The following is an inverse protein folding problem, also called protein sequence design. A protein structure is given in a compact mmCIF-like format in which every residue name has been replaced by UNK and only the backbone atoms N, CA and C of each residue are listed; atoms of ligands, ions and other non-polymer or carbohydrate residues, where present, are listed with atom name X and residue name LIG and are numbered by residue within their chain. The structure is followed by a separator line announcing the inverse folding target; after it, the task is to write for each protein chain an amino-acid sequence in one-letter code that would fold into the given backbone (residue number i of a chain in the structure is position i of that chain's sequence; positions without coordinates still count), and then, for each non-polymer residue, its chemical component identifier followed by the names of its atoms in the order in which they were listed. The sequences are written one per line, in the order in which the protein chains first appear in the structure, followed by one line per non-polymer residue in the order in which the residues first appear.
data_IF_760074519128
#
_entry.id   IF_760074519128
#
_cell.length_a   1.000
_cell.length_b   1.000
_cell.length_c   1.000
_cell.angle_alpha   90.00
_cell.angle_beta   90.00
_cell.angle_gamma   90.00
#
_symmetry.space_group_name_H-M   'P 1'
#
loop_
_entity.id
_entity.type
_entity.pdbx_description
1 polymer ?
#
# COMPACT_ATOMS: atom_id res chain seq x y z
N UNK A 1 24.78 -18.83 -30.32
CA UNK A 1 25.32 -18.82 -29.39
C UNK A 1 24.66 -18.45 -28.29
N UNK A 2 24.06 -19.04 -27.15
CA UNK A 2 23.70 -18.69 -26.16
C UNK A 2 24.61 -18.05 -25.04
N UNK A 3 24.56 -16.93 -25.04
CA UNK A 3 25.41 -16.77 -23.74
C UNK A 3 24.90 -16.42 -22.09
N UNK A 4 25.01 -17.14 -21.32
CA UNK A 4 25.11 -17.07 -20.15
C UNK A 4 25.81 -16.33 -18.98
N UNK A 5 25.18 -16.28 -18.26
CA UNK A 5 26.34 -15.63 -16.87
C UNK A 5 25.89 -14.34 -16.75
N UNK A 6 25.39 -13.31 -16.32
CA UNK A 6 25.48 -11.91 -16.02
C UNK A 6 24.77 -11.25 -15.23
N UNK A 7 22.85 -11.63 -15.59
CA UNK A 7 21.72 -11.22 -15.75
C UNK A 7 21.32 -9.87 -14.42
N UNK A 8 22.30 -10.07 -13.21
CA UNK A 8 21.53 -9.94 -11.99
C UNK A 8 21.47 -8.39 -11.38
N UNK A 9 22.81 -7.39 -11.41
CA UNK A 9 22.93 -6.71 -11.00
C UNK A 9 22.70 -5.44 -11.55
N UNK A 10 22.45 -5.26 -13.57
CA UNK A 10 22.20 -4.15 -13.94
C UNK A 10 20.55 -3.78 -14.36
N UNK A 11 19.96 -4.67 -13.96
CA UNK A 11 17.78 -4.73 -13.90
C UNK A 11 17.84 -3.58 -12.60
N UNK A 12 17.99 -3.72 -11.43
CA UNK A 12 17.69 -3.33 -10.08
C UNK A 12 18.33 -1.77 -10.32
N UNK A 13 19.83 -1.92 -10.48
CA UNK A 13 20.39 -0.80 -10.74
C UNK A 13 19.83 0.33 -11.50
N UNK A 14 19.75 0.04 -12.65
CA UNK A 14 18.56 1.19 -13.26
C UNK A 14 17.20 1.75 -12.50
N UNK A 15 16.95 0.80 -11.77
CA UNK A 15 15.70 1.10 -10.52
C UNK A 15 16.01 1.92 -10.01
N UNK A 16 16.98 1.88 -9.24
CA UNK A 16 18.07 2.43 -8.44
C UNK A 16 18.26 3.56 -9.01
N UNK A 17 19.04 3.89 -9.81
CA UNK A 17 19.62 4.87 -10.41
C UNK A 17 18.10 5.86 -10.70
N UNK A 18 17.64 5.36 -11.40
CA UNK A 18 16.15 6.45 -11.45
C UNK A 18 15.09 7.05 -10.30
N UNK A 19 15.10 6.18 -9.58
CA UNK A 19 14.39 6.77 -7.56
C UNK A 19 15.71 7.57 -7.14
N UNK A 20 16.94 7.47 -7.48
CA UNK A 20 17.69 8.63 -6.66
C UNK A 20 17.64 9.37 -7.74
N UNK A 21 17.57 9.63 -8.84
CA UNK A 21 17.41 11.03 -9.47
C UNK A 21 15.84 11.78 -8.91
N UNK A 22 15.61 11.35 -8.22
CA UNK A 22 13.98 12.21 -8.10
C UNK A 22 14.12 12.64 -6.26
N UNK A 23 14.96 12.23 -6.09
CA UNK A 23 15.55 12.84 -4.50
C UNK A 23 16.03 14.19 -4.58
N UNK A 24 15.42 15.00 -4.01
CA UNK A 24 15.86 16.79 -4.23
C UNK A 24 16.61 16.89 -3.26
N UNK A 25 17.87 17.36 -2.74
CA UNK A 25 18.47 17.36 -1.65
C UNK A 25 18.52 18.36 -0.43
N UNK A 26 17.60 19.25 -0.94
CA UNK A 26 17.49 20.70 -0.61
C UNK A 26 15.76 21.28 -0.13
N UNK A 27 15.05 20.41 0.33
CA UNK A 27 13.62 21.11 0.47
C UNK A 27 13.11 20.41 2.19
N UNK A 28 12.92 21.04 3.16
CA UNK A 28 12.19 20.81 4.20
C UNK A 28 11.15 19.92 3.59
N UNK A 29 10.59 19.47 4.68
CA UNK A 29 9.26 18.13 4.62
C UNK A 29 7.89 19.28 4.41
N UNK A 30 8.10 20.70 4.50
CA UNK A 30 6.95 21.73 4.70
C UNK A 30 6.97 22.26 3.07
N UNK A 31 8.14 22.42 2.51
CA UNK A 31 8.27 23.08 1.28
C UNK A 31 8.13 21.83 0.00
N UNK A 32 8.22 20.73 0.35
CA UNK A 32 8.30 19.05 -0.49
C UNK A 32 6.51 18.35 -0.18
N UNK A 33 6.03 18.79 0.63
CA UNK A 33 4.38 18.69 0.80
C UNK A 33 3.79 19.91 0.03
N UNK A 34 4.13 21.16 -0.02
CA UNK A 34 3.63 22.11 -0.86
C UNK A 34 4.00 21.96 -2.30
N UNK A 35 5.62 21.70 -2.49
CA UNK A 35 5.59 21.48 -4.11
C UNK A 35 4.56 20.24 -4.54
N UNK A 36 3.99 19.31 -3.89
CA UNK A 36 3.27 18.10 -4.42
C UNK A 36 1.89 18.80 -4.29
N UNK A 37 1.58 19.75 -3.74
CA UNK A 37 0.03 19.87 -3.79
C UNK A 37 0.17 21.45 -4.89
N UNK A 38 1.22 21.45 -5.57
CA UNK A 38 1.21 22.24 -7.10
C UNK A 38 1.65 21.48 -8.24
N UNK A 39 1.27 21.99 -9.49
CA UNK A 39 1.54 21.12 -10.38
C UNK A 39 0.64 20.67 -11.27
N UNK A 40 0.83 19.98 -12.37
CA UNK A 40 -0.29 19.18 -13.22
C UNK A 40 -0.42 18.10 -12.64
N UNK A 41 0.38 17.12 -12.36
CA UNK A 41 -0.32 16.08 -11.53
C UNK A 41 -0.74 16.06 -9.97
N UNK A 42 -1.16 17.05 -9.68
CA UNK A 42 -1.95 17.24 -8.29
C UNK A 42 -3.03 16.13 -8.17
N UNK A 43 -4.24 16.21 -9.06
CA UNK A 43 -5.31 15.77 -8.87
C UNK A 43 -4.86 14.12 -8.78
N UNK A 44 -3.97 13.67 -9.43
CA UNK A 44 -3.56 12.20 -9.52
C UNK A 44 -3.02 11.59 -8.38
N UNK A 45 -2.08 12.77 -7.76
CA UNK A 45 -1.36 12.37 -6.39
C UNK A 45 -2.64 12.50 -5.08
N UNK A 46 -3.30 13.49 -5.53
CA UNK A 46 -4.25 13.26 -4.24
C UNK A 46 -5.37 12.07 -4.65
N UNK A 47 -5.73 11.69 -5.83
CA UNK A 47 -6.82 10.02 -5.82
C UNK A 47 -5.90 8.96 -5.46
N UNK A 48 -4.67 9.10 -5.98
CA UNK A 48 -3.71 8.06 -5.83
C UNK A 48 -3.45 7.76 -3.95
N UNK A 49 -3.16 9.60 -3.86
CA UNK A 49 -3.15 9.06 -1.97
C UNK A 49 -4.24 8.59 -0.97
N UNK A 50 -5.58 9.58 -1.27
CA UNK A 50 -7.03 8.86 -1.46
C UNK A 50 -6.84 7.26 -0.92
N UNK A 51 -6.58 6.44 -2.14
CA UNK A 51 -7.17 5.16 -2.31
C UNK A 51 -6.07 4.49 -1.21
N UNK A 52 -4.34 5.09 -1.37
CA UNK A 52 -3.85 4.24 -0.17
C UNK A 52 -4.20 4.68 0.89
N UNK A 53 -4.52 5.86 1.29
CA UNK A 53 -5.28 6.47 2.72
C UNK A 53 -6.31 5.23 3.41
N UNK A 54 -7.50 5.02 1.88
CA UNK A 54 -8.89 4.32 2.70
C UNK A 54 -8.16 2.86 3.01
N UNK A 55 -7.77 2.19 1.83
CA UNK A 55 -6.85 0.89 1.92
C UNK A 55 -5.99 0.79 3.20
N UNK A 56 -5.18 1.46 3.77
CA UNK A 56 -4.54 1.16 4.70
C UNK A 56 -5.16 1.56 5.69
N UNK A 57 -6.42 2.54 5.63
CA UNK A 57 -7.35 2.50 7.25
C UNK A 57 -8.36 1.25 7.04
N UNK A 58 -8.85 0.70 5.99
CA UNK A 58 -9.78 -0.13 6.23
C UNK A 58 -9.06 -1.67 6.61
N UNK A 59 -7.33 -1.71 6.21
CA UNK A 59 -6.65 -3.14 6.61
C UNK A 59 -6.04 -3.27 7.79
N UNK A 60 -5.28 -1.81 8.00
CA UNK A 60 -4.30 -1.78 9.02
C UNK A 60 -4.47 -1.18 9.60
N UNK A 61 -5.77 -0.41 10.21
CA UNK A 61 -6.17 0.39 11.51
C UNK A 61 -5.68 -0.55 13.06
N UNK A 62 -5.35 0.51 13.72
CA UNK A 62 -4.62 -0.51 14.88
C UNK A 62 -3.92 -1.42 14.89
N UNK A 63 -3.36 -1.75 13.87
CA UNK A 63 -1.82 -2.70 13.61
C UNK A 63 -1.18 -2.77 14.58
N UNK A 64 -0.64 -3.77 15.63
CA UNK A 64 0.86 -3.45 15.99
C UNK A 64 1.76 -3.31 15.12
N UNK A 65 2.59 -4.03 14.22
CA UNK A 65 3.51 -3.88 13.55
C UNK A 65 2.86 -4.25 11.88
N UNK A 66 3.93 -3.27 10.76
CA UNK A 66 2.94 -3.13 9.21
C UNK A 66 4.85 -3.11 9.00
N UNK A 67 4.87 -3.99 7.90
CA UNK A 67 5.94 -4.49 6.75
C UNK A 67 5.77 -3.56 5.47
N UNK A 68 6.38 -2.21 5.43
CA UNK A 68 6.17 -1.57 4.03
C UNK A 68 7.19 -2.15 3.55
N UNK A 69 7.17 -2.73 2.01
CA UNK A 69 7.93 -3.15 1.40
C UNK A 69 8.01 -1.80 0.25
N UNK A 70 9.43 -1.77 -0.15
CA UNK A 70 9.20 -0.60 -1.27
C UNK A 70 8.87 1.05 -0.54
N UNK A 71 9.35 1.29 0.88
CA UNK A 71 8.53 2.22 1.30
C UNK A 71 9.04 3.92 0.33
N UNK A 72 9.99 3.97 -0.16
CA UNK A 72 10.75 4.96 -0.73
C UNK A 72 10.91 6.18 0.96
N UNK A 73 10.62 7.26 0.02
CA UNK A 73 10.84 8.43 1.23
C UNK A 73 9.44 8.88 1.99
N UNK A 74 8.92 7.89 2.93
CA UNK A 74 7.81 7.87 3.66
C UNK A 74 6.89 8.34 3.21
N UNK A 75 6.05 8.48 1.98
CA UNK A 75 5.20 9.29 1.68
C UNK A 75 3.96 8.38 2.34
N UNK A 76 3.63 7.60 3.21
CA UNK A 76 3.07 7.19 4.02
C UNK A 76 2.69 7.52 5.60
N UNK A 77 3.77 8.19 6.09
CA UNK A 77 3.67 8.47 7.50
C UNK A 77 3.04 9.34 7.94
N UNK A 78 2.07 9.88 7.05
CA UNK A 78 0.76 10.05 8.12
C UNK A 78 -0.21 9.70 8.34
N UNK A 79 -0.64 8.15 7.45
CA UNK A 79 -1.92 7.62 6.83
C UNK A 79 -1.06 6.50 7.63
N UNK A 80 0.00 5.97 8.04
CA UNK A 80 0.44 4.93 9.34
C UNK A 80 -0.28 5.51 10.49
N UNK A 81 0.49 7.29 11.00
CA UNK A 81 -0.15 7.37 12.18
C UNK A 81 -1.60 7.86 12.14
N UNK A 82 -2.28 7.85 11.11
CA UNK A 82 -4.07 8.38 11.07
C UNK A 82 -4.34 6.78 11.42
N UNK A 83 -4.13 5.88 11.16
CA UNK A 83 -4.53 4.65 10.87
C UNK A 83 -4.21 4.42 12.30
N UNK A 84 -3.36 4.62 13.48
CA UNK A 84 -2.85 4.21 14.55
C UNK A 84 -2.02 3.06 14.81
N UNK A 85 -0.83 2.25 13.76
CA UNK A 85 0.14 1.72 13.62
C UNK A 85 1.13 2.01 15.11
N UNK A 86 1.15 1.13 15.22
CA UNK A 86 2.15 0.94 16.59
C UNK A 86 3.59 0.88 16.00
N UNK A 87 4.22 0.21 14.99
CA UNK A 87 5.20 -0.05 14.53
C UNK A 87 5.38 -0.57 12.70
N UNK A 88 6.36 0.54 12.79
CA UNK A 88 6.80 -0.10 10.73
C UNK A 88 7.96 -0.37 10.65
N UNK A 89 8.56 -0.93 9.80
CA UNK A 89 9.76 -1.42 9.35
C UNK A 89 9.20 -1.14 7.91
N UNK A 90 10.01 -0.12 7.09
CA UNK A 90 10.09 0.22 5.54
C UNK A 90 11.39 -0.04 5.41
N UNK A 91 11.58 -0.93 4.18
CA UNK A 91 12.62 -1.65 3.38
C UNK A 91 12.61 -0.70 1.99
N UNK A 92 13.81 -0.43 1.29
CA UNK A 92 13.39 -0.06 0.00
C UNK A 92 15.19 0.23 -0.72
N UNK A 93 15.27 -0.14 -1.48
CA UNK A 93 16.54 -0.21 -2.62
C UNK A 93 17.36 1.07 -2.35
N UNK A 94 16.78 2.32 -2.79
CA UNK A 94 17.17 3.57 -2.55
C UNK A 94 17.65 3.82 -1.25
N UNK A 95 18.73 4.03 -1.10
CA UNK A 95 19.70 4.24 0.40
C UNK A 95 18.98 5.89 0.53
N UNK A 96 18.77 6.83 -0.82
CA UNK A 96 18.57 8.47 -0.14
C UNK A 96 16.91 8.24 -0.12
N UNK A 97 16.15 7.16 -0.70
CA UNK A 97 14.93 7.87 -0.44
C UNK A 97 14.96 7.20 1.31
N UNK A 98 15.10 5.91 1.66
CA UNK A 98 15.36 5.85 3.27
C UNK A 98 15.85 6.87 3.73
N UNK A 99 16.78 7.36 3.77
CA UNK A 99 17.52 8.23 4.60
C UNK A 99 16.06 10.01 4.84
N UNK A 100 15.61 10.06 3.15
CA UNK A 100 14.70 11.03 3.28
C UNK A 100 13.50 10.61 4.58
N UNK A 101 13.20 9.28 4.10
CA UNK A 101 12.05 8.97 5.33
C UNK A 101 12.32 8.79 6.89
N UNK A 102 13.44 8.47 7.21
CA UNK A 102 14.47 8.73 8.31
C UNK A 102 14.40 10.23 8.98
N UNK A 103 14.49 11.07 7.94
CA UNK A 103 14.38 12.56 8.21
C UNK A 103 13.17 13.20 8.79
N UNK A 104 12.37 12.34 7.39
CA UNK A 104 10.60 13.31 7.23
C UNK A 104 10.22 12.32 8.80
N UNK A 105 10.24 11.30 8.93
CA UNK A 105 9.96 10.39 10.53
C UNK A 105 10.42 11.44 11.61
N UNK A 106 11.63 11.66 11.79
CA UNK A 106 12.40 12.13 12.84
C UNK A 106 11.56 13.71 13.17
N UNK A 107 11.50 14.60 12.18
CA UNK A 107 10.85 15.62 11.74
C UNK A 107 9.10 15.51 12.35
N UNK A 108 8.48 14.21 11.91
CA UNK A 108 6.81 14.18 12.45
C UNK A 108 7.01 13.98 14.14
N UNK A 109 8.15 13.49 14.56
CA UNK A 109 8.14 12.83 15.85
C UNK A 109 8.48 14.01 16.63
N UNK A 110 9.26 14.64 16.05
CA UNK A 110 10.44 16.19 17.36
C UNK A 110 8.88 17.13 17.27
N UNK A 111 8.25 17.70 16.67
CA UNK A 111 7.23 18.22 16.45
C UNK A 111 6.22 17.76 17.90
N UNK A 112 6.44 18.10 19.37
CA UNK A 112 5.72 17.82 20.45
C UNK A 112 4.54 19.34 20.61
N UNK A 113 2.97 18.79 20.17
CA UNK A 113 2.19 19.75 20.25
C UNK A 113 1.15 18.75 20.32
N UNK A 114 1.06 18.68 21.66
CA UNK A 114 -0.41 17.64 22.19
C UNK A 114 -0.71 16.83 21.78
N UNK A 115 0.09 15.79 22.19
CA UNK A 115 -0.52 14.15 21.67
C UNK A 115 0.71 13.27 21.21
N UNK A 116 1.36 12.50 22.24
CA UNK A 116 2.40 11.91 21.94
C UNK A 116 2.16 10.82 20.58
N UNK A 117 2.94 11.42 19.37
CA UNK A 117 3.20 10.00 18.38
C UNK A 117 3.35 8.84 18.58
N UNK A 118 2.16 8.05 19.08
CA UNK A 118 2.57 6.57 19.46
C UNK A 118 2.42 5.55 18.46
N UNK A 119 3.41 5.62 17.35
CA UNK A 119 3.71 4.90 16.36
C UNK A 119 5.54 5.22 16.37
N UNK A 120 6.01 4.51 15.87
CA UNK A 120 7.37 3.74 15.69
C UNK A 120 8.09 3.22 14.63
N UNK A 121 9.45 3.97 13.63
CA UNK A 121 9.30 3.28 12.71
C UNK A 121 10.92 3.21 12.62
N UNK A 122 11.30 2.02 11.74
CA UNK A 122 12.95 1.62 11.32
C UNK A 122 12.87 1.33 10.23
N UNK A 123 14.05 2.03 9.25
CA UNK A 123 13.83 2.24 7.90
C UNK A 123 15.71 1.24 7.50
N UNK A 124 15.25 0.62 6.33
CA UNK A 124 16.44 -0.31 5.96
C UNK A 124 16.37 0.21 4.51
N UNK A 125 17.92 0.43 4.12
CA UNK A 125 18.05 0.12 2.47
C UNK A 125 18.50 -1.51 2.43
N UNK A 126 17.73 -1.96 1.46
CA UNK A 126 18.20 -3.34 0.88
C UNK A 126 18.00 -3.34 -0.72
N UNK A 127 18.88 -4.15 -1.22
CA UNK A 127 18.90 -4.56 -2.63
C UNK A 127 18.66 -5.73 -3.07
N UNK A 128 17.94 -6.65 -2.54
CA UNK A 128 17.91 -8.42 -2.41
C UNK A 128 16.25 -8.61 -2.23
N UNK A 129 15.20 -7.55 -2.15
CA UNK A 129 13.92 -7.49 -2.15
C UNK A 129 13.76 -8.59 -3.30
N UNK A 130 12.64 -9.80 -3.33
CA UNK A 130 12.73 -10.49 -4.67
C UNK A 130 13.85 -11.39 -5.26
N UNK A 131 15.00 -11.66 -4.55
CA UNK A 131 16.08 -12.31 -4.82
C UNK A 131 16.17 -13.42 -3.66
N UNK A 132 16.14 -12.94 -2.30
CA UNK A 132 16.79 -13.43 -0.98
C UNK A 132 15.19 -14.07 -0.44
N UNK A 133 15.84 -15.18 0.30
CA UNK A 133 14.72 -15.64 1.61
C UNK A 133 14.83 -14.26 2.46
N UNK A 134 13.58 -13.58 2.82
CA UNK A 134 13.78 -12.50 4.14
C UNK A 134 12.62 -12.53 5.44
N UNK A 135 13.05 -12.79 6.28
CA UNK A 135 12.31 -12.92 7.64
C UNK A 135 13.07 -12.34 8.90
N UNK A 136 12.17 -11.16 9.51
CA UNK A 136 12.92 -10.21 9.97
C UNK A 136 13.40 -10.59 11.71
N UNK A 137 14.72 -10.91 11.68
CA UNK A 137 15.45 -11.57 13.30
C UNK A 137 15.15 -11.09 14.32
N UNK A 138 14.57 -9.67 14.05
CA UNK A 138 14.35 -9.13 15.19
C UNK A 138 13.06 -9.37 15.68
N UNK A 139 12.33 -9.37 15.10
CA UNK A 139 10.40 -10.13 15.12
C UNK A 139 10.50 -10.80 15.10
N UNK A 140 10.64 -11.92 14.81
CA UNK A 140 10.70 -13.34 14.24
C UNK A 140 9.80 -13.62 12.86
N UNK A 141 9.47 -14.92 12.31
CA UNK A 141 7.96 -15.09 11.00
C UNK A 141 7.26 -14.62 11.99
N UNK A 142 6.05 -14.14 10.56
CA UNK A 142 4.81 -13.86 11.13
C UNK A 142 4.60 -12.73 12.30
N UNK A 143 5.12 -12.34 12.43
CA UNK A 143 5.20 -10.84 13.33
C UNK A 143 4.88 -9.87 12.90
N UNK A 144 4.05 -9.53 11.79
CA UNK A 144 3.84 -8.54 10.79
C UNK A 144 1.96 -8.72 10.70
N UNK A 145 1.01 -8.00 10.96
CA UNK A 145 -0.22 -8.06 11.09
C UNK A 145 -0.84 -7.69 9.90
N UNK A 146 -0.04 -6.81 8.68
CA UNK A 146 0.08 -6.17 7.94
C UNK A 146 1.11 -6.39 6.51
N UNK A 147 1.59 -6.08 5.85
CA UNK A 147 2.56 -6.10 4.78
C UNK A 147 2.23 -5.02 3.81
N UNK A 148 2.46 -4.21 3.63
CA UNK A 148 1.82 -3.03 2.03
C UNK A 148 3.03 -3.27 1.43
N UNK A 149 2.51 -2.98 -0.40
CA UNK A 149 4.05 -2.34 -1.26
C UNK A 149 2.81 -1.65 -2.55
N UNK A 150 3.08 -0.31 -2.14
CA UNK A 150 2.43 0.54 -2.85
C UNK A 150 3.40 0.93 -3.96
N UNK A 151 2.19 0.86 -5.26
CA UNK A 151 3.23 1.00 -6.39
C UNK A 151 4.72 0.74 -6.92
N UNK A 152 4.58 -0.59 -6.38
CA UNK A 152 6.02 -0.99 -6.71
C UNK A 152 5.94 -2.50 -7.06
N UNK A 153 4.47 -3.12 -6.69
CA UNK A 153 4.39 -4.82 -6.98
C UNK A 153 4.98 -5.38 -8.23
N UNK A 154 4.69 -4.64 -9.42
CA UNK A 154 5.20 -4.67 -10.98
C UNK A 154 6.92 -4.79 -11.27
N UNK A 155 7.40 -4.40 -10.66
CA UNK A 155 8.77 -4.53 -10.35
C UNK A 155 9.07 -5.78 -10.10
N UNK A 156 8.91 -7.11 -9.68
CA UNK A 156 8.67 -7.91 -9.50
C UNK A 156 8.34 -9.06 -10.15
N UNK A 157 7.95 -8.38 -11.15
CA UNK A 157 7.62 -9.12 -12.45
C UNK A 157 8.33 -9.39 -13.88
N UNK A 158 9.72 -9.48 -13.37
CA UNK A 158 11.22 -9.47 -13.86
C UNK A 158 11.25 -10.50 -14.60
N UNK A 159 10.80 -11.80 -13.07
CA UNK A 159 11.17 -13.11 -13.57
C UNK A 159 10.64 -13.57 -12.46
N UNK A 160 10.18 -15.23 -12.88
CA UNK A 160 8.85 -15.84 -12.19
C UNK A 160 10.14 -16.14 -10.45
N UNK A 161 11.14 -16.47 -10.78
CA UNK A 161 11.67 -16.21 -9.40
C UNK A 161 11.59 -14.88 -8.49
N UNK A 162 12.03 -13.97 -9.26
CA UNK A 162 11.75 -12.86 -8.38
C UNK A 162 10.03 -12.38 -7.86
N UNK A 163 9.01 -12.70 -8.32
CA UNK A 163 8.01 -12.65 -7.72
C UNK A 163 7.56 -13.92 -6.76
N UNK A 164 8.08 -14.68 -6.90
CA UNK A 164 8.01 -15.84 -5.88
C UNK A 164 8.54 -15.91 -4.51
N UNK A 165 9.84 -15.19 -5.12
CA UNK A 165 10.67 -14.57 -3.84
C UNK A 165 9.85 -13.87 -2.91
N UNK A 166 9.40 -12.76 -3.75
CA UNK A 166 8.83 -11.87 -3.03
C UNK A 166 8.02 -12.30 -2.45
N UNK A 167 6.76 -12.65 -3.03
CA UNK A 167 5.67 -13.27 -2.34
C UNK A 167 5.56 -14.10 -1.15
N UNK A 168 6.78 -14.87 -1.14
CA UNK A 168 7.10 -15.62 -0.15
C UNK A 168 7.61 -14.69 1.23
N UNK A 169 8.72 -14.00 1.01
CA UNK A 169 8.82 -12.53 2.24
C UNK A 169 7.30 -12.39 2.35
N UNK A 170 6.55 -11.59 1.55
CA UNK A 170 5.21 -10.86 2.19
C UNK A 170 4.53 -12.43 3.02
N UNK A 171 4.71 -13.61 2.83
CA UNK A 171 4.07 -14.51 3.21
C UNK A 171 4.42 -14.43 4.88
N UNK A 172 5.98 -15.11 4.71
CA UNK A 172 6.79 -15.56 5.90
C UNK A 172 6.64 -14.79 7.11
N UNK A 173 6.53 -13.14 6.37
CA UNK A 173 6.30 -12.20 7.38
C UNK A 173 5.35 -11.92 8.12
N UNK A 174 4.02 -12.17 7.35
CA UNK A 174 2.51 -12.04 7.70
C UNK A 174 2.26 -13.04 8.74
N UNK A 175 1.30 -12.83 9.81
CA UNK A 175 0.92 -13.78 10.73
C UNK A 175 -0.44 -14.68 10.01
N UNK A 176 -0.55 -15.64 10.58
CA UNK A 176 -1.76 -16.34 9.75
C UNK A 176 -3.28 -14.80 10.33
N UNK A 177 -3.78 -14.92 9.12
CA UNK A 177 -5.07 -14.01 9.42
C UNK A 177 -4.68 -12.38 8.81
N UNK A 178 -3.17 -11.97 8.36
CA UNK A 178 -2.73 -10.66 8.10
C UNK A 178 -3.20 -10.45 7.16
N UNK A 179 -2.75 -9.73 6.43
CA UNK A 179 -3.11 -9.04 5.14
C UNK A 179 -1.81 -7.95 4.24
N UNK A 180 -1.78 -9.01 3.13
CA UNK A 180 -0.60 -8.25 2.38
C UNK A 180 -1.66 -7.26 1.14
N UNK A 181 -1.38 -5.45 1.28
CA UNK A 181 -2.17 -4.94 0.38
C UNK A 181 -0.93 -4.43 -0.42
N UNK A 182 -1.35 -4.54 -1.94
CA UNK A 182 -1.13 -3.84 -2.84
C UNK A 182 -1.33 -2.87 -4.30
N UNK A 183 -0.61 -1.91 -4.30
CA UNK A 183 -1.23 -0.86 -5.78
C UNK A 183 0.18 -1.16 -6.49
N UNK A 184 -0.72 -1.10 -8.32
CA UNK A 184 0.44 -1.82 -9.36
C UNK A 184 -0.08 -1.26 -10.18
N UNK A 185 0.64 -0.81 -11.47
CA UNK A 185 0.39 -1.12 -12.73
C UNK A 185 -0.26 -2.60 -13.53
N UNK A 186 -1.70 -2.71 -13.73
CA UNK A 186 -2.35 -3.28 -14.70
C UNK A 186 -1.72 -3.81 -15.90
N UNK A 187 -1.80 -5.03 -15.98
CA UNK A 187 -0.93 -5.58 -17.48
C UNK A 187 -2.01 -5.43 -18.36
N UNK A 188 -3.55 -5.65 -18.06
CA UNK A 188 -4.23 -5.67 -19.02
C UNK A 188 -4.41 -4.15 -19.77
N UNK A 189 -4.91 -3.38 -18.79
CA UNK A 189 -4.75 -1.29 -19.01
C UNK A 189 -4.03 -0.93 -19.81
N UNK A 190 -2.31 -1.33 -19.32
CA UNK A 190 -1.20 -1.32 -20.58
C UNK A 190 -1.70 -1.61 -21.74
N UNK A 191 -1.51 -3.17 -21.95
CA UNK A 191 -2.10 -3.29 -23.19
C UNK A 191 -3.13 -2.72 -23.73
N UNK A 192 -4.65 -2.45 -22.84
CA UNK A 192 -5.71 -1.60 -23.68
C UNK A 192 -5.20 -0.61 -24.19
N UNK A 193 -4.19 0.03 -23.30
CA UNK A 193 -3.62 1.36 -23.87
C UNK A 193 -3.10 1.59 -25.10
N UNK A 194 -2.23 0.82 -25.15
CA UNK A 194 -1.01 0.46 -26.30
C UNK A 194 -1.69 0.24 -27.63
N UNK A 195 -2.91 -0.47 -27.53
CA UNK A 195 -3.66 -1.56 -28.69
C UNK A 195 -2.50 -1.65 -29.66
N UNK A 196 -1.76 -2.50 -28.93
CA UNK A 196 -0.27 -3.08 -30.08
C UNK A 196 0.60 -1.82 -30.67
N UNK A 197 0.06 -0.69 -30.48
CA UNK A 197 1.87 0.25 -31.07
C UNK A 197 2.86 0.45 -30.09
N UNK A 198 4.15 0.73 -30.44
CA UNK A 198 5.16 0.81 -29.62
C UNK A 198 5.32 1.63 -28.52
N UNK A 199 4.30 2.88 -28.75
CA UNK A 199 4.82 3.66 -28.20
C UNK A 199 2.99 4.49 -27.56
N UNK A 200 2.45 4.49 -26.26
CA UNK A 200 1.54 5.92 -26.47
C UNK A 200 1.68 6.79 -25.98
N UNK A 201 1.68 8.27 -26.72
CA UNK A 201 1.55 9.51 -25.52
C UNK A 201 0.70 10.52 -25.45
N UNK A 202 0.65 11.27 -24.49
CA UNK A 202 -1.01 12.05 -24.08
C UNK A 202 -0.05 13.13 -23.56
N UNK A 203 -0.30 14.29 -23.65
CA UNK A 203 0.76 15.37 -22.41
C UNK A 203 1.25 14.97 -21.26
N UNK A 204 0.13 14.40 -20.21
CA UNK A 204 0.86 14.07 -18.72
C UNK A 204 1.56 12.32 -18.77
N UNK A 205 1.26 11.68 -20.12
CA UNK A 205 1.24 10.25 -19.82
C UNK A 205 2.82 9.86 -21.25
N UNK A 206 3.27 9.02 -21.29
CA UNK A 206 3.90 8.04 -22.12
C UNK A 206 4.02 6.44 -21.86
N UNK A 207 3.75 5.58 -22.39
CA UNK A 207 4.41 4.37 -22.11
C UNK A 207 4.94 3.77 -23.54
N UNK A 208 6.23 3.20 -23.32
CA UNK A 208 6.86 2.77 -24.67
C UNK A 208 7.03 1.47 -24.07
N UNK A 209 6.81 0.41 -25.10
CA UNK A 209 7.21 -1.24 -24.72
C UNK A 209 8.35 -1.02 -25.28
N UNK A 210 9.13 -2.40 -24.22
CA UNK A 210 9.96 -3.68 -25.09
C UNK A 210 10.16 -4.68 -25.06
N UNK A 211 9.06 -5.44 -25.34
CA UNK A 211 8.71 -6.81 -25.58
C UNK A 211 8.90 -6.40 -27.14
N UNK A 212 8.80 -7.24 -28.07
CA UNK A 212 8.41 -7.35 -29.58
C UNK A 212 7.89 -7.95 -29.69
N UNK A 213 6.80 -8.93 -29.35
CA UNK A 213 5.33 -9.60 -30.26
C UNK A 213 4.37 -8.59 -29.85
N UNK A 214 4.11 -7.34 -30.07
CA UNK A 214 2.41 -6.33 -29.72
C UNK A 214 1.40 -7.53 -29.31
N UNK A 215 1.16 -8.55 -29.54
CA UNK A 215 -0.08 -9.98 -29.01
C UNK A 215 0.54 -10.66 -28.24
N UNK A 216 1.64 -11.14 -28.43
CA UNK A 216 2.15 -11.95 -27.16
C UNK A 216 3.44 -11.65 -26.14
N UNK A 217 2.98 -10.55 -25.50
CA UNK A 217 4.08 -10.38 -24.17
C UNK A 217 4.40 -11.34 -23.69
N UNK A 218 5.63 -11.59 -23.28
CA UNK A 218 5.92 -12.68 -22.46
C UNK A 218 5.48 -12.32 -20.64
N UNK A 219 4.96 -13.58 -20.36
CA UNK A 219 4.04 -13.61 -18.52
C UNK A 219 5.19 -12.93 -17.80
N UNK A 220 6.42 -12.89 -17.87
CA UNK A 220 7.17 -12.36 -17.20
C UNK A 220 8.65 -11.76 -17.81
N UNK A 221 9.47 -10.52 -17.24
CA UNK A 221 10.31 -9.75 -17.82
C UNK A 221 9.68 -9.00 -19.35
N UNK A 222 8.54 -8.83 -19.41
CA UNK A 222 7.42 -7.62 -20.30
C UNK A 222 8.12 -6.27 -19.97
N UNK A 223 9.03 -5.69 -19.97
CA UNK A 223 9.18 -4.36 -19.82
C UNK A 223 8.78 -3.18 -20.49
N UNK A 224 8.37 -2.11 -19.72
CA UNK A 224 7.74 -0.91 -20.45
C UNK A 224 8.13 0.16 -19.81
N UNK A 225 8.52 1.69 -20.46
CA UNK A 225 8.70 2.43 -19.92
C UNK A 225 7.81 3.34 -19.28
N UNK A 226 7.16 3.45 -18.40
CA UNK A 226 6.50 4.33 -17.21
C UNK A 226 7.14 5.81 -17.29
N UNK A 227 6.26 6.81 -18.16
CA UNK A 227 6.40 8.18 -17.60
C UNK A 227 5.50 8.64 -17.65
N UNK A 228 4.80 8.75 -16.04
CA UNK A 228 4.07 9.68 -15.76
C UNK A 228 4.76 11.36 -15.43
N UNK A 229 4.63 12.61 -16.00
CA UNK A 229 5.09 13.58 -15.81
C UNK A 229 4.40 14.56 -14.41
N UNK A 230 5.79 15.48 -14.14
CA UNK A 230 5.51 15.62 -12.44
C UNK A 230 4.86 14.88 -11.35
N UNK A 231 5.74 13.46 -11.76
CA UNK A 231 5.76 12.13 -10.76
C UNK A 231 7.28 11.46 -10.40
N UNK A 232 7.24 10.60 -9.42
CA UNK A 232 8.12 9.90 -9.45
C UNK A 232 8.90 8.79 -10.81
N UNK A 233 7.76 8.48 -11.63
CA UNK A 233 7.91 7.68 -12.96
C UNK A 233 8.88 8.82 -14.26
N UNK A 234 8.72 9.83 -14.16
CA UNK A 234 8.60 11.11 -14.82
C UNK A 234 10.10 10.93 -15.66
N UNK A 235 10.21 11.19 -16.55
CA UNK A 235 11.67 11.05 -17.69
C UNK A 235 12.71 12.24 -16.51
N UNK A 236 13.50 12.27 -16.88
CA UNK A 236 14.75 13.20 -15.97
C UNK A 236 15.86 13.20 -17.11
N UNK A 237 15.83 14.47 -17.78
CA UNK A 237 16.60 14.99 -18.76
C UNK A 237 18.47 14.45 -18.62
N UNK A 238 18.93 13.77 -19.20
CA UNK A 238 19.77 13.22 -19.38
C UNK A 238 20.05 11.79 -18.62
N UNK A 239 19.40 11.79 -17.63
CA UNK A 239 19.29 10.53 -16.85
C UNK A 239 18.60 9.52 -17.10
N UNK A 240 17.28 9.51 -17.02
CA UNK A 240 16.08 8.88 -17.46
C UNK A 240 14.95 9.26 -18.76
N UNK A 241 14.60 7.84 -19.35
CA UNK A 241 13.44 8.11 -20.05
C UNK A 241 12.22 7.42 -19.41
N UNK A 242 12.15 7.52 -18.18
CA UNK A 242 11.17 7.10 -17.40
C UNK A 242 11.37 5.59 -16.42
N UNK A 243 10.62 5.49 -15.27
CA UNK A 243 10.15 4.41 -15.05
C UNK A 243 10.30 2.92 -15.92
N UNK A 244 11.44 2.20 -15.61
CA UNK A 244 11.71 0.70 -16.34
C UNK A 244 10.45 -0.30 -15.18
N UNK A 245 9.14 -0.47 -15.84
CA UNK A 245 8.25 -1.25 -15.45
C UNK A 245 7.84 -2.37 -15.83
N UNK A 246 7.46 -4.22 -15.37
CA UNK A 246 6.99 -4.91 -16.30
C UNK A 246 5.72 -5.04 -16.15
N UNK A 247 5.08 -6.03 -17.26
CA UNK A 247 3.57 -6.15 -17.40
C UNK A 247 3.27 -7.01 -15.84
N UNK A 248 2.24 -6.66 -15.82
CA UNK A 248 1.45 -7.51 -14.27
C UNK A 248 0.66 -8.78 -15.27
N UNK A 249 0.86 -9.90 -15.49
CA UNK A 249 -0.11 -10.73 -15.52
C UNK A 249 -1.13 -11.18 -14.22
N UNK A 250 -2.34 -10.85 -14.56
CA UNK A 250 -2.89 -10.95 -13.29
C UNK A 250 -3.26 -12.31 -12.50
N UNK A 251 -3.83 -13.70 -13.67
CA UNK A 251 -3.88 -14.65 -12.94
C UNK A 251 -2.48 -14.98 -12.67
N UNK A 252 -1.55 -14.80 -13.12
CA UNK A 252 0.09 -15.17 -12.71
C UNK A 252 0.08 -15.10 -11.52
N UNK A 253 0.33 -13.50 -11.11
CA UNK A 253 0.01 -12.98 -9.61
C UNK A 253 -0.79 -13.72 -8.85
N UNK A 254 -2.35 -13.93 -8.75
CA UNK A 254 -2.98 -14.39 -7.91
C UNK A 254 -2.77 -15.99 -8.10
N UNK A 255 -2.06 -16.62 -8.94
CA UNK A 255 -1.85 -18.13 -8.54
C UNK A 255 -0.20 -18.27 -7.26
N UNK A 256 0.89 -17.87 -8.22
CA UNK A 256 1.96 -17.43 -7.21
C UNK A 256 1.28 -17.22 -6.21
N UNK A 257 0.66 -15.85 -5.33
CA UNK A 257 0.15 -15.62 -4.28
C UNK A 257 -0.75 -16.79 -3.62
N UNK A 258 -1.48 -17.35 -4.20
CA UNK A 258 -2.21 -18.65 -3.75
C UNK A 258 -0.86 -19.94 -3.23
N UNK A 259 0.26 -20.26 -3.84
CA UNK A 259 1.33 -21.18 -3.73
C UNK A 259 1.75 -20.81 -2.35
N UNK A 260 1.68 -19.41 -1.60
CA UNK A 260 2.41 -18.83 -0.51
C UNK A 260 1.64 -18.80 1.20
N UNK A 261 -0.22 -19.54 0.49
CA UNK A 261 -1.00 -19.21 1.13
C UNK A 261 -2.26 -17.67 1.00
N UNK A 262 -1.46 -17.00 0.18
CA UNK A 262 -1.97 -15.78 0.45
C UNK A 262 -3.52 -15.93 -0.91
N UNK A 263 -4.47 -15.71 0.13
CA UNK A 263 -5.93 -15.46 -0.85
C UNK A 263 -6.65 -14.19 -1.19
N UNK A 264 -7.24 -13.92 -2.16
CA UNK A 264 -7.53 -13.01 -2.63
C UNK A 264 -8.99 -12.34 -1.42
N UNK A 265 -8.88 -10.92 -0.59
CA UNK A 265 -10.06 -10.39 -0.41
C UNK A 265 -10.97 -10.15 -1.59
N UNK A 266 -12.03 -10.49 -1.58
CA UNK A 266 -12.91 -10.10 -2.96
C UNK A 266 -14.08 -9.13 -2.46
N UNK A 267 -14.60 -9.12 -1.59
CA UNK A 267 -14.98 -7.62 -1.35
C UNK A 267 -14.38 -6.83 0.21
N UNK A 268 -14.38 -5.77 0.03
CA UNK A 268 -13.53 -4.84 0.98
C UNK A 268 -15.03 -4.71 1.78
N UNK A 269 -16.17 -4.58 1.60
CA UNK A 269 -17.15 -4.04 2.76
C UNK A 269 -16.89 -2.79 3.06
N UNK A 270 -16.44 -1.85 1.85
CA UNK A 270 -15.94 -0.42 2.46
C UNK A 270 -16.84 0.60 0.79
N UNK A 271 -18.13 1.45 1.24
CA UNK A 271 -18.59 2.13 0.21
C UNK A 271 -17.90 2.86 -0.51
N UNK A 272 -16.92 3.38 0.26
CA UNK A 272 -15.94 5.10 0.09
C UNK A 272 -15.14 4.29 -0.42
N UNK A 273 -14.27 3.20 -0.27
CA UNK A 273 -13.36 2.73 -0.66
C UNK A 273 -13.87 1.91 -2.33
N UNK A 274 -15.21 1.71 -2.23
CA UNK A 274 -15.65 1.22 -3.98
C UNK A 274 -15.42 2.02 -4.65
N UNK A 275 -16.28 3.49 -4.02
CA UNK A 275 -15.85 4.69 -4.95
C UNK A 275 -14.73 4.81 -6.02
N UNK A 276 -13.74 4.52 -5.55
CA UNK A 276 -12.23 4.35 -6.12
C UNK A 276 -12.10 3.24 -7.12
N UNK A 277 -12.73 2.88 -7.60
CA UNK A 277 -12.58 1.58 -8.24
C UNK A 277 -13.68 1.17 -9.03
N UNK A 278 -13.20 0.15 -10.35
CA UNK A 278 -14.70 0.27 -11.37
C UNK A 278 -15.63 -1.23 -10.22
N UNK A 279 -17.08 -0.54 -11.29
CA UNK A 279 -18.15 -0.73 -10.22
C UNK A 279 -18.14 -2.57 -10.63
N UNK A 280 -17.49 -2.97 -12.24
CA UNK A 280 -17.10 -4.08 -12.40
C UNK A 280 -16.17 -5.04 -11.44
N UNK A 281 -14.99 -4.69 -10.64
CA UNK A 281 -14.30 -4.87 -10.20
C UNK A 281 -14.59 -5.04 -8.28
N UNK A 282 -16.07 -4.99 -8.18
CA UNK A 282 -16.54 -4.85 -6.41
C UNK A 282 -16.20 -6.35 -6.43
N UNK A 283 -16.26 -7.23 -6.53
CA UNK A 283 -16.16 -8.66 -6.18
C UNK A 283 -14.66 -9.33 -6.92
N UNK A 284 -13.87 -8.56 -7.76
CA UNK A 284 -13.22 -9.09 -8.45
C UNK A 284 -11.89 -9.13 -7.18
N UNK A 285 -10.61 -9.95 -7.29
CA UNK A 285 -9.42 -9.89 -6.64
C UNK A 285 -8.67 -8.68 -6.88
N UNK A 286 -8.56 -7.59 -8.05
CA UNK A 286 -8.15 -6.42 -8.41
C UNK A 286 -8.87 -5.56 -8.59
N UNK A 287 -8.93 -4.31 -8.16
CA UNK A 287 -10.12 -3.39 -8.23
C UNK A 287 -8.69 -2.31 -8.85
N UNK A 288 -9.31 -2.28 -9.77
CA UNK A 288 -8.91 -1.10 -11.35
C UNK A 288 -9.20 0.22 -10.60
N UNK A 289 -8.40 1.08 -10.83
CA UNK A 289 -8.51 2.35 -10.25
C UNK A 289 -9.69 3.31 -11.71
N UNK A 290 -10.39 4.06 -10.66
CA UNK A 290 -11.79 4.62 -11.09
C UNK A 290 -11.39 6.41 -10.86
N UNK A 291 -10.13 7.21 -11.45
CA UNK A 291 -10.10 8.36 -11.35
C UNK A 291 -11.70 9.34 -11.85
N UNK A 292 -11.94 10.24 -11.23
CA UNK A 292 -12.79 11.01 -11.57
C UNK A 292 -11.84 12.78 -11.35
N UNK A 293 -11.53 13.44 -12.49
CA UNK A 293 -10.87 14.68 -11.78
C UNK A 293 -11.65 16.20 -12.64
N UNK A 294 -12.43 16.58 -11.51
CA UNK A 294 -13.23 17.79 -11.95
C UNK A 294 -12.62 18.83 -12.92
N UNK A 295 -11.33 18.72 -13.12
CA UNK A 295 -11.11 19.73 -14.31
C UNK A 295 -10.58 19.20 -15.86
N UNK A 296 -11.42 17.87 -15.64
CA UNK A 296 -10.84 17.28 -16.67
C UNK A 296 -12.52 17.46 -17.76
N UNK A 297 -13.47 18.28 -17.03
CA UNK A 297 -14.86 18.65 -17.64
C UNK A 297 -13.76 20.58 -18.14
N UNK A 298 -13.78 20.02 -19.02
CA UNK A 298 -13.38 21.89 -19.71
C UNK A 298 -15.09 22.16 -19.91
N UNK A 299 -15.14 23.59 -18.42
CA UNK A 299 -16.57 23.75 -18.36
C UNK A 299 -17.06 24.95 -19.52
N UNK A 300 -17.06 24.30 -20.80
CA UNK A 300 -17.17 25.02 -22.00
C UNK A 300 -18.72 24.47 -21.98
N UNK A 301 -19.60 24.87 -21.35
CA UNK A 301 -21.16 24.50 -21.10
C UNK A 301 -21.72 24.63 -22.39
N UNK A 302 -22.61 23.37 -23.06
CA UNK A 302 -22.83 23.15 -23.72
C UNK A 302 -24.21 23.07 -22.84
N UNK A 303 -25.00 23.72 -22.70
CA UNK A 303 -26.41 23.89 -21.76
C UNK A 303 -27.63 23.17 -22.18
N UNK A 304 -27.57 21.59 -21.56
CA UNK A 304 -29.03 20.33 -22.17
C UNK A 304 -28.29 18.79 -22.70
N UNK A 305 -27.02 18.87 -22.52
CA UNK A 305 -26.25 17.62 -22.77
C UNK A 305 -24.61 17.22 -22.36
N UNK A 306 -24.71 16.61 -20.88
CA UNK A 306 -23.14 16.14 -20.37
C UNK A 306 -22.61 15.21 -21.78
N UNK A 307 -21.65 15.23 -22.27
CA UNK A 307 -20.41 14.91 -23.07
C UNK A 307 -20.27 14.00 -22.35
N UNK A 308 -20.02 13.22 -22.40
CA UNK A 308 -19.06 12.22 -21.60
C UNK A 308 -17.50 12.04 -22.56
N UNK A 309 -17.01 13.25 -22.54
CA UNK A 309 -15.94 13.42 -22.61
C UNK A 309 -14.72 12.81 -22.38
N UNK A 310 -13.82 12.36 -23.11
CA UNK A 310 -12.82 11.44 -23.30
C UNK A 310 -12.19 11.59 -21.99
N UNK A 311 -11.33 10.77 -21.20
CA UNK A 311 -10.86 10.54 -20.39
C UNK A 311 -9.69 11.56 -20.35
N UNK A 312 -9.29 12.31 -19.61
CA UNK A 312 -7.83 13.28 -19.44
C UNK A 312 -6.71 12.41 -19.75
N UNK A 313 -5.54 13.31 -20.40
CA UNK A 313 -3.93 12.63 -19.87
C UNK A 313 -4.04 11.66 -18.18
N UNK A 314 -4.09 13.12 -17.20
CA UNK A 314 -4.14 12.37 -15.92
C UNK A 314 -5.42 10.94 -15.91
N UNK A 315 -6.63 11.58 -16.52
CA UNK A 315 -7.00 9.90 -15.85
C UNK A 315 -6.80 8.54 -16.17
N UNK A 316 -6.37 8.75 -17.50
CA UNK A 316 -5.64 7.80 -18.58
C UNK A 316 -4.46 7.06 -17.75
N UNK A 317 -3.37 8.27 -17.31
CA UNK A 317 -2.44 7.56 -16.45
C UNK A 317 -2.45 6.86 -15.29
N UNK A 318 -3.71 7.44 -14.12
CA UNK A 318 -4.41 7.05 -13.29
C UNK A 318 -5.20 5.66 -13.37
N UNK A 319 -5.95 5.56 -14.63
CA UNK A 319 -6.45 4.03 -14.43
C UNK A 319 -5.64 3.30 -15.17
N UNK A 320 -4.57 3.01 -15.28
CA UNK A 320 -3.71 2.27 -15.43
C UNK A 320 -3.44 1.57 -14.18
N UNK A 321 -3.58 1.69 -13.09
CA UNK A 321 -3.60 1.37 -11.68
C UNK A 321 -4.59 0.76 -11.31
N UNK A 322 -4.31 -0.10 -10.39
CA UNK A 322 -4.92 -1.48 -9.54
C UNK A 322 -4.85 -1.42 -8.12
N UNK A 323 -5.32 -2.30 -7.24
CA UNK A 323 -4.82 -2.65 -6.27
C UNK A 323 -5.20 -3.37 -5.70
N UNK A 324 -4.80 -4.73 -5.36
CA UNK A 324 -5.30 -6.01 -4.21
C UNK A 324 -4.94 -6.44 -3.02
N UNK A 325 -5.89 -7.11 -2.29
CA UNK A 325 -6.07 -7.22 -1.07
C UNK A 325 -5.61 -8.72 -1.11
N UNK A 326 -4.72 -9.20 -0.37
CA UNK A 326 -4.86 -11.01 -0.45
C UNK A 326 -4.40 -10.99 1.32
N UNK A 327 -5.29 -12.03 1.95
CA UNK A 327 -5.42 -12.47 3.45
C UNK A 327 -4.12 -13.83 3.33
N UNK A 328 -3.66 -14.00 4.69
CA UNK A 328 -2.63 -15.35 4.68
C UNK A 328 -3.20 -16.08 5.49
N UNK A 329 -4.21 -17.03 4.28
CA UNK A 329 -5.21 -17.79 5.56
C UNK A 329 -5.33 -19.44 4.42
N UNK A 330 -5.40 -20.72 5.05
CA UNK A 330 -5.15 -22.07 4.43
C UNK A 330 -5.88 -21.85 3.22
N UNK A 331 -7.59 -21.81 3.58
CA UNK A 331 -8.68 -21.86 2.94
C UNK A 331 -9.56 -20.24 2.13
N UNK A 332 -9.96 -20.33 1.10
CA UNK A 332 -11.03 -19.21 0.73
C UNK A 332 -12.30 -18.68 1.47
N UNK A 333 -12.78 -19.92 2.37
CA UNK A 333 -13.80 -19.74 3.53
C UNK A 333 -13.08 -19.11 4.29
N UNK A 334 -11.65 -18.81 4.55
CA UNK A 334 -11.46 -18.32 6.06
C UNK A 334 -11.10 -16.80 6.03
N UNK A 335 -11.19 -16.43 4.66
CA UNK A 335 -10.94 -15.33 4.14
C UNK A 335 -12.23 -14.18 4.87
N UNK A 336 -11.58 -13.06 5.50
CA UNK A 336 -12.55 -11.82 6.35
C UNK A 336 -12.21 -10.80 5.93
N UNK A 337 -12.52 -9.73 6.49
CA UNK A 337 -12.76 -8.26 6.30
C UNK A 337 -12.46 -7.41 7.51
N UNK A 338 -11.45 -7.01 7.99
CA UNK A 338 -11.33 -6.39 9.45
C UNK A 338 -12.77 -5.45 9.63
N UNK A 339 -13.46 -5.15 10.93
CA UNK A 339 -14.38 -4.54 10.75
C UNK A 339 -13.66 -3.23 10.48
N UNK A 340 -14.38 -1.98 10.25
CA UNK A 340 -14.05 -0.70 9.47
C UNK A 340 -14.06 -0.10 11.15
N UNK A 341 -12.74 1.20 11.13
CA UNK A 341 -13.28 2.55 12.26
C UNK A 341 -14.65 2.86 12.11
N UNK A 342 -14.74 3.19 13.41
CA UNK A 342 -16.08 3.43 13.86
C UNK A 342 -16.16 4.99 13.36
N UNK A 343 -15.37 5.63 12.47
CA UNK A 343 -14.82 6.82 12.76
C UNK A 343 -14.31 7.26 11.26
N UNK A 344 -14.68 6.75 10.24
CA UNK A 344 -14.15 7.35 8.51
C UNK A 344 -15.21 8.02 8.23
N UNK A 345 -16.41 8.62 8.72
CA UNK A 345 -17.04 9.29 8.25
C UNK A 345 -17.39 10.46 9.33
N UNK A 346 -17.20 10.92 9.97
CA UNK A 346 -17.16 11.71 10.74
C UNK A 346 -16.66 12.96 11.36
N UNK A 347 -14.93 12.64 11.05
CA UNK A 347 -13.58 13.97 11.29
C UNK A 347 -14.35 14.90 10.36
N UNK A 348 -15.08 15.69 11.00
CA UNK A 348 -15.17 17.13 10.25
C UNK A 348 -14.22 18.15 10.66
N UNK A 349 -12.96 18.24 10.18
CA UNK A 349 -11.74 18.97 10.33
C UNK A 349 -12.94 20.21 10.81
N UNK A 350 -12.87 20.27 12.40
CA UNK A 350 -13.09 21.55 13.05
C UNK A 350 -12.32 23.15 12.60
N UNK A 351 -13.06 23.32 11.42
CA UNK A 351 -12.24 25.00 10.72
C UNK A 351 -11.99 25.87 12.26
N UNK A 352 -10.39 25.46 12.37
CA UNK A 352 -10.40 26.69 13.30
C UNK A 352 -10.78 27.94 13.51
N UNK A 353 -12.27 28.44 13.73
CA UNK A 353 -12.58 29.83 13.92
C UNK A 353 -11.68 30.89 14.75
N UNK A 354 -11.40 31.42 13.66
CA UNK A 354 -10.23 32.72 13.68
C UNK A 354 -11.41 33.72 14.36
N UNK A 355 -10.93 34.17 15.73
CA UNK A 355 -11.34 35.11 16.06
C UNK A 355 -11.44 36.31 15.56
N UNK A 356 -12.13 37.08 15.26
CA UNK A 356 -12.65 38.13 14.18
C UNK A 356 -13.67 38.74 15.03
N UNK A 357 -13.07 39.95 15.84
CA UNK A 357 -14.26 41.09 16.26
C UNK A 357 -14.30 41.68 15.43
N UNK A 358 -15.68 41.40 14.98
CA UNK A 358 -16.48 43.00 14.41
C UNK A 358 -18.46 42.98 15.23
N UNK A 359 -18.51 44.38 15.70
CA UNK A 359 -19.91 44.35 16.51
C UNK A 359 -21.39 43.96 15.71
N UNK A 360 -22.08 44.51 16.74
CA UNK A 360 -23.73 43.78 16.06
C UNK A 360 -23.99 44.87 14.70
N UNK A 361 -24.94 43.92 14.14
CA UNK A 361 -25.07 44.54 12.83
C UNK A 361 -26.35 45.51 13.42
N UNK A 362 -26.13 46.57 12.29
CA UNK A 362 -27.78 47.22 12.20
C UNK A 362 -28.33 46.81 11.18
N UNK A 363 -29.69 46.98 11.64
CA UNK A 363 -31.13 46.38 10.54
C UNK A 363 -31.06 47.16 9.41
N UNK A 364 -31.18 46.26 8.08
CA UNK A 364 -32.03 46.97 6.67
C UNK A 364 -32.99 46.50 6.77
N UNK A 365 -34.13 47.21 6.43
CA UNK A 365 -36.06 47.14 6.09
C UNK A 365 -35.47 47.18 5.06
N UNK A 366 -36.42 45.98 4.52
CA UNK A 366 -36.96 46.02 3.46
C UNK A 366 -38.34 46.38 3.15
N UNK A 367 -38.89 47.35 1.99
CA UNK A 367 -40.12 48.07 1.97
C UNK A 367 -41.28 46.70 1.31
N UNK A 368 -42.42 47.68 1.69
CA UNK A 368 -43.79 46.33 2.14
C UNK A 368 -44.59 46.58 0.41
N UNK A 369 -45.45 46.01 0.67
CA UNK A 369 -46.21 46.08 -0.32
C UNK A 369 -48.03 45.35 0.66
N UNK A 370 -48.90 45.96 0.96
CA UNK A 370 -50.03 45.90 1.28
C UNK A 370 -51.03 44.60 0.98
N UNK A 371 -51.60 43.92 1.91
CA UNK A 371 -52.88 43.43 1.84
C UNK A 371 -53.37 42.73 3.09
N UNK A 372 -54.37 43.15 3.72
CA UNK A 372 -55.38 42.94 4.76
C UNK A 372 -56.52 42.12 4.48
N UNK A 373 -57.69 41.46 4.89
CA UNK A 373 -57.40 40.54 6.23
C UNK A 373 -58.20 39.48 6.50
N UNK A 374 -59.46 39.12 7.33
CA UNK A 374 -59.18 38.91 8.81
C UNK A 374 -59.50 37.54 9.76
N UNK A 375 -59.99 37.40 10.16
CA UNK A 375 -59.66 37.31 12.11
C UNK A 375 -60.33 35.57 12.92
N UNK A 376 -59.89 35.39 13.81
CA UNK A 376 -60.92 34.40 14.87
C UNK A 376 -60.16 32.80 15.03
N UNK A 377 -60.41 32.29 16.34
CA UNK A 377 -60.78 33.19 17.58
C UNK A 377 -59.66 31.98 18.30
N UNK A 378 -59.02 32.10 19.31
CA UNK A 378 -59.47 31.84 20.87
C UNK A 378 -58.80 31.11 21.26
N UNK A 379 -57.36 31.65 22.80
CA UNK A 379 -57.30 30.72 23.86
C UNK A 379 -58.51 31.26 24.78
N UNK A 380 -58.66 30.36 25.85
CA UNK A 380 -57.77 30.46 26.85
C UNK A 380 -57.60 28.91 27.49
N UNK A 381 -56.46 28.38 28.42
CA UNK A 381 -55.69 28.54 29.55
C UNK A 381 -56.60 27.52 30.51
N UNK A 382 -55.99 27.31 31.59
CA UNK A 382 -55.50 27.12 33.19
C UNK A 382 -56.46 25.24 33.39
N UNK A 383 -55.84 24.48 34.26
CA UNK A 383 -54.93 24.68 35.63
C UNK A 383 -54.36 23.19 36.15
N UNK A 384 -53.27 23.09 36.60
CA UNK A 384 -52.91 22.27 37.45
C UNK A 384 -53.85 21.47 38.68
N UNK A 385 -53.15 21.14 39.94
CA UNK A 385 -52.80 19.69 40.23
C UNK A 385 -53.51 19.16 41.17
N UNK A 386 -53.82 17.62 41.38
CA UNK A 386 -53.89 16.81 42.34
C UNK A 386 -54.44 15.19 42.45
N UNK A 387 -53.08 15.07 43.53
CA UNK A 387 -53.31 13.82 44.04
C UNK A 387 -54.32 13.40 45.55
N UNK A 388 -54.00 12.52 46.21
CA UNK A 388 -53.85 11.39 46.12
C UNK A 388 -54.75 10.65 47.09
N UNK A 389 -54.66 9.18 47.35
CA UNK A 389 -55.22 7.90 47.99
C UNK A 389 -55.94 7.03 46.87
N UNK A 390 -56.03 5.79 46.94
CA UNK A 390 -55.64 4.84 48.76
C UNK A 390 -55.65 3.76 48.17
N UNK A 391 -55.54 2.12 48.97
CA UNK A 391 -55.49 1.08 48.67
C UNK A 391 -56.07 0.19 48.10
N UNK A 392 -55.01 -1.07 48.91
CA UNK A 392 -55.12 -2.48 48.06
C UNK A 392 -56.03 -3.01 49.20
N UNK A 393 -55.95 -4.26 49.87
CA UNK A 393 -54.93 -5.46 49.28
C UNK A 393 -55.20 -6.93 49.14
N UNK A 394 -54.45 -8.08 49.02
CA UNK A 394 -54.33 -9.38 49.33
C UNK A 394 -53.90 -9.95 48.60
N UNK A 395 -52.24 -10.36 49.03
CA UNK A 395 -51.91 -11.84 50.01
C UNK A 395 -51.53 -12.77 49.15
N UNK A 396 -50.40 -13.52 48.62
CA UNK A 396 -49.43 -13.84 50.04
C UNK A 396 -49.16 -15.79 50.03
N UNK A 397 -47.67 -16.00 49.42
CA UNK A 397 -47.49 -17.22 49.85
C UNK A 397 -45.82 -17.66 49.57
N UNK A 398 -45.62 -17.77 50.16
CA UNK A 398 -44.06 -18.18 50.45
C UNK A 398 -43.35 -19.56 50.66
N UNK A 399 -42.44 -19.93 49.81
CA UNK A 399 -40.99 -20.46 50.52
C UNK A 399 -41.14 -22.11 50.47
N UNK A 400 -40.00 -23.39 50.69
CA UNK A 400 -38.72 -23.07 50.65
C UNK A 400 -38.25 -24.56 50.56
N UNK A 401 -36.99 -25.41 50.22
CA UNK A 401 -36.55 -25.73 50.33
C UNK A 401 -36.15 -27.24 49.98
N UNK A 402 -34.91 -27.79 49.75
CA UNK A 402 -34.51 -29.07 49.60
C UNK A 402 -33.06 -29.21 48.65
N UNK A 403 -31.91 -29.25 49.76
CA UNK A 403 -30.90 -29.68 49.08
C UNK A 403 -30.36 -31.17 49.34
N UNK A 404 -29.26 -31.71 49.04
CA UNK A 404 -28.87 -33.00 49.31
C UNK A 404 -27.79 -33.46 47.98
N UNK A 405 -26.50 -33.73 48.74
CA UNK A 405 -25.16 -34.55 47.82
C UNK A 405 -25.05 -35.53 48.91
N UNK A 406 -24.25 -36.50 48.71
CA UNK A 406 -23.38 -36.79 47.66
C UNK A 406 -22.93 -37.97 47.36
N UNK A 407 -21.75 -38.27 46.79
CA UNK A 407 -20.81 -39.64 46.63
C UNK A 407 -21.27 -40.81 45.54
N UNK A 408 -19.69 -40.55 44.38
CA UNK A 408 -18.92 -41.99 44.46
C UNK A 408 -19.29 -43.33 44.01
N UNK A 409 -18.80 -43.70 42.91
CA UNK A 409 -17.61 -44.48 42.58
C UNK A 409 -17.46 -45.53 41.41
N UNK A 410 -16.39 -46.14 41.30
CA UNK A 410 -15.89 -47.25 40.65
C UNK A 410 -16.24 -47.16 38.94
N UNK A 411 -15.70 -47.84 37.93
CA UNK A 411 -14.40 -48.25 37.91
C UNK A 411 -14.03 -48.65 36.01
N UNK A 412 -13.42 -49.40 35.75
CA UNK A 412 -12.75 -50.57 34.95
C UNK A 412 -11.82 -50.12 33.75
N UNK A 413 -10.95 -50.43 33.78
CA UNK A 413 -9.94 -49.86 32.73
C UNK A 413 -9.79 -51.18 31.64
N UNK A 414 -8.56 -51.61 30.49
CA UNK A 414 -8.67 -51.63 29.34
C UNK A 414 -8.50 -52.93 28.86
N UNK A 415 -7.89 -52.93 27.66
CA UNK A 415 -6.86 -54.30 27.23
C UNK A 415 -5.95 -53.46 26.09
N UNK A 416 -4.75 -53.77 26.17
CA UNK A 416 -3.28 -54.38 25.37
C UNK A 416 -3.70 -54.14 23.75
N UNK A 417 -3.05 -54.24 23.13
CA UNK A 417 -1.47 -54.29 23.00
C UNK A 417 -0.38 -55.21 21.81
N UNK A 418 0.65 -54.30 21.07
CA UNK A 418 1.78 -55.54 20.55
C UNK A 418 2.07 -55.23 19.42
N UNK A 419 3.18 -54.72 18.72
CA UNK A 419 3.81 -55.17 17.70
C UNK A 419 4.64 -54.07 16.83
N UNK A 420 5.91 -53.90 16.83
CA UNK A 420 7.43 -54.24 16.93
C UNK A 420 7.88 -54.46 15.32
N UNK A 421 9.27 -53.94 15.30
CA UNK A 421 10.30 -54.17 13.96
C UNK A 421 10.06 -53.01 13.22
N UNK A 422 11.56 -52.79 13.05
CA UNK A 422 12.42 -53.22 13.16
C UNK A 422 13.76 -52.51 12.15
N UNK A 423 14.60 -51.48 12.53
CA UNK A 423 15.75 -50.61 11.32
C UNK A 423 16.14 -52.03 10.06
N UNK A 424 16.45 -51.34 8.94
CA UNK A 424 17.70 -51.09 9.50
C UNK A 424 18.43 -50.28 8.18
N UNK A 425 20.16 -50.01 8.67
CA UNK A 425 21.24 -49.20 8.53
C UNK A 425 21.40 -49.36 6.85
N UNK A 426 21.75 -48.07 6.41
CA UNK A 426 22.77 -47.85 5.11
C UNK A 426 23.42 -46.70 5.21
N UNK A 427 24.74 -46.70 5.24
CA UNK A 427 25.60 -45.26 5.42
C UNK A 427 26.09 -45.76 3.95
N UNK A 428 26.53 -44.48 3.20
CA UNK A 428 27.61 -44.70 1.92
C UNK A 428 29.06 -44.23 2.81
N UNK A 429 30.39 -44.19 2.24
CA UNK A 429 31.65 -43.97 2.52
C UNK A 429 32.09 -43.23 2.36
N UNK A 430 33.28 -42.71 3.13
CA UNK A 430 34.64 -42.08 3.22
C UNK A 430 35.42 -42.31 2.41
N UNK A 431 35.80 -41.85 1.37
CA UNK A 431 37.27 -41.49 0.61
C UNK A 431 37.92 -40.39 0.76
N UNK A 432 39.08 -39.80 1.63
CA UNK A 432 40.22 -40.45 1.20
C UNK A 432 41.22 -40.22 0.32
N UNK A 433 41.91 -39.02 0.78
CA UNK A 433 42.56 -38.31 -0.19
C UNK A 433 44.36 -39.17 -0.51
N UNK A 434 44.73 -38.72 -0.77
CA UNK A 434 46.47 -38.66 -0.70
C UNK A 434 46.98 -37.01 -1.30
N UNK A 435 47.88 -36.53 -0.55
CA UNK A 435 49.05 -36.43 -0.02
C UNK A 435 49.99 -35.62 -0.26
N UNK A 436 50.70 -35.06 0.56
CA UNK A 436 52.13 -34.28 0.33
C UNK A 436 52.22 -33.29 -1.05
N UNK A 437 53.53 -32.27 -1.10
CA UNK A 437 53.81 -31.78 0.00
C UNK A 437 55.30 -30.55 -0.27
N UNK A 438 55.51 -29.56 0.56
CA UNK A 438 56.55 -28.66 0.12
C UNK A 438 56.56 -27.93 -0.30
N UNK A 439 57.15 -26.78 -0.27
CA UNK A 439 57.79 -25.48 -0.13
C UNK A 439 58.27 -24.82 -1.20
N UNK A 440 58.13 -23.56 -0.09
CA UNK A 440 59.31 -22.47 -0.36
C UNK A 440 59.45 -21.67 -1.71
N UNK A 441 59.77 -20.17 -1.39
CA UNK A 441 60.86 -18.74 -1.53
C UNK A 441 59.86 -17.94 -2.82
N UNK A 442 59.73 -16.68 -2.53
CA UNK A 442 60.85 -15.47 -2.38
C UNK A 442 61.00 -14.81 -3.40
N UNK A 443 60.56 -13.43 -3.08
CA UNK A 443 61.37 -12.44 -4.36
C UNK A 443 60.11 -11.87 -5.21
N UNK A 444 59.89 -10.48 -4.51
CA UNK A 444 60.78 -9.13 -4.35
C UNK A 444 61.07 -8.82 -5.90
N UNK A 445 60.45 -7.14 -6.20
CA UNK A 445 61.11 -7.00 -7.30
C UNK A 445 59.96 -5.91 -8.14
N UNK A 446 60.12 -4.44 -8.12
CA UNK A 446 59.66 -3.45 -7.95
C UNK A 446 59.46 -2.76 -9.52
N UNK A 447 58.92 -1.75 -9.87
CA UNK A 447 58.79 -1.33 -11.40
C UNK A 447 59.87 -0.30 -11.78
N UNK A 448 59.92 0.04 -12.74
CA UNK A 448 59.31 1.60 -13.23
C UNK A 448 59.06 1.88 -15.18
N UNK A 449 58.37 3.05 -14.84
CA UNK A 449 58.25 3.29 -16.15
C UNK A 449 57.51 4.84 -16.29
N UNK A 450 57.77 5.61 -16.01
CA UNK A 450 57.03 7.23 -16.30
C UNK A 450 57.51 7.35 -17.94
N UNK A 451 56.37 7.81 -18.51
CA UNK A 451 56.53 9.14 -20.21
C UNK A 451 56.02 9.73 -20.46
N UNK A 452 56.53 11.14 -19.98
CA UNK A 452 56.18 12.13 -20.59
C UNK A 452 56.41 12.56 -22.19
N UNK A 453 55.44 12.89 -22.87
CA UNK A 453 56.12 13.51 -24.05
C UNK A 453 54.52 15.11 -24.20
N UNK A 454 55.13 15.95 -24.23
CA UNK A 454 54.40 17.38 -24.94
C UNK A 454 54.00 17.34 -26.28
N UNK A 455 52.71 18.49 -26.76
CA UNK A 455 52.32 18.43 -28.29
C UNK A 455 51.37 18.98 -28.37
N UNK A 456 51.16 20.21 -28.73
CA UNK A 456 50.04 21.51 -29.09
C UNK A 456 49.03 20.80 -30.10
N UNK A 457 48.43 22.03 -29.89
CA UNK A 457 46.82 21.97 -30.68
C UNK A 457 46.95 21.96 -32.57
N UNK A 458 45.86 21.73 -32.73
CA UNK A 458 45.47 22.18 -34.12
C UNK A 458 44.00 21.69 -34.46
N UNK A 459 43.39 23.25 -34.76
CA UNK A 459 41.50 23.61 -35.28
C UNK A 459 41.71 22.75 -36.79
N UNK A 460 40.23 22.39 -37.08
CA UNK A 460 39.70 21.95 -38.41
C UNK A 460 37.86 21.93 -37.92
#
# INVERSE_FOLDING_TARGET
MADGGGGGTGVWEQTRQHYNSHVKDSFSTREALQQRNEGPAKELKDFHNHVKRQLIMRFAYKQDRVLDLCCGRGGDLQKWRDAQIGYVKGLDISEREVEEAKRRFSEMHSKRSRGAVNMSCEFETVDWLGQRIFEDEKAGPGSYGVVTCMFALHYFFVSEASLQIFLHNVSANLRHGGYFIATFTSGPRVLTLLEGRPEFRSPMLRIARRWRDPHRPPIFGAGYICDIADTVTASVEGTSEGSLEYLVDLPTLQQVAANVGLLPVLDYMDPVLATCFRDEDIDAPFKHFKPFFLHSLQLDKVEGKLPLQPPSSLEKASSLFAACVFQKVDSPHDVSVPMAPECSFMQNKQMKGGHMAHGPPMGFMAPGFHGQPPPGMGVPAHSGPHGPYGDGPYGGGQHGYGGGGPQNMYGGGPPHGYGGMAHPQGGPPSFGGPGGSDARKRGAGGPPGRGRFNGGPQQG
#
